data_IF_799479059030
#
_entry.id   IF_799479059030
#
_cell.length_a   1.000
_cell.length_b   1.000
_cell.length_c   1.000
_cell.angle_alpha   90.00
_cell.angle_beta   90.00
_cell.angle_gamma   90.00
#
_symmetry.space_group_name_H-M   'P 1'
#
loop_
_entity.id
_entity.type
_entity.pdbx_description
1 polymer ?
#
# COMPACT_ATOMS: atom_id res chain seq x y z
N UNK A 1 18.78 21.20 -57.88
CA UNK A 1 18.32 20.42 -57.24
C UNK A 1 18.33 20.89 -55.74
N UNK A 2 17.37 21.66 -55.15
CA UNK A 2 17.84 22.34 -53.72
C UNK A 2 16.90 21.06 -52.54
N UNK A 3 17.32 20.09 -52.46
CA UNK A 3 16.73 19.36 -51.10
C UNK A 3 16.49 20.19 -49.46
N UNK A 4 15.42 20.69 -49.41
CA UNK A 4 15.12 21.55 -48.09
C UNK A 4 15.02 19.96 -46.75
N UNK A 5 15.89 20.27 -45.84
CA UNK A 5 15.70 19.61 -45.25
C UNK A 5 15.01 20.46 -43.88
N UNK A 6 13.62 19.46 -44.10
CA UNK A 6 12.85 20.09 -42.86
C UNK A 6 13.36 19.08 -41.30
N UNK A 7 13.75 20.49 -40.44
CA UNK A 7 13.99 20.68 -39.29
C UNK A 7 12.90 20.20 -38.35
N UNK A 8 11.66 18.74 -37.91
CA UNK A 8 10.95 18.91 -37.35
C UNK A 8 11.94 19.14 -36.00
N UNK A 9 10.68 20.64 -35.53
CA UNK A 9 11.09 20.96 -34.10
C UNK A 9 10.07 19.92 -32.95
N UNK A 10 11.09 19.24 -32.41
CA UNK A 10 10.63 18.59 -31.21
C UNK A 10 10.22 19.24 -30.21
N UNK A 11 9.22 20.54 -30.11
CA UNK A 11 8.49 21.24 -28.85
C UNK A 11 7.32 20.37 -29.06
N UNK A 12 6.76 20.00 -28.10
CA UNK A 12 5.73 19.68 -27.99
C UNK A 12 5.06 18.19 -26.99
N UNK A 13 6.09 17.96 -26.21
CA UNK A 13 6.00 16.70 -25.16
C UNK A 13 6.44 17.44 -23.73
N UNK A 14 5.62 18.52 -23.21
CA UNK A 14 5.75 18.47 -21.99
C UNK A 14 5.37 17.07 -21.33
N UNK A 15 6.15 16.61 -20.42
CA UNK A 15 5.42 14.85 -19.92
C UNK A 15 5.24 15.99 -18.54
N UNK A 16 3.61 16.75 -18.75
CA UNK A 16 2.77 16.82 -16.98
C UNK A 16 3.16 15.93 -16.42
N UNK A 17 3.53 15.82 -15.10
CA UNK A 17 3.66 15.19 -14.25
C UNK A 17 2.97 14.08 -13.91
N UNK A 18 3.13 12.80 -14.02
CA UNK A 18 2.20 11.56 -13.65
C UNK A 18 1.44 12.24 -12.30
N UNK A 19 -0.22 12.45 -12.27
CA UNK A 19 -0.93 12.95 -11.59
C UNK A 19 -2.51 12.76 -12.11
N UNK A 20 -3.70 12.56 -11.17
CA UNK A 20 -4.78 12.65 -11.62
C UNK A 20 -5.10 13.55 -12.70
N UNK A 21 -5.66 13.17 -13.45
CA UNK A 21 -6.44 14.47 -14.79
C UNK A 21 -7.85 14.80 -13.74
N UNK A 22 -8.45 16.17 -14.30
CA UNK A 22 -10.03 16.23 -13.81
C UNK A 22 -10.65 14.54 -14.06
N UNK A 23 -11.85 14.40 -13.22
CA UNK A 23 -12.45 13.45 -12.65
C UNK A 23 -11.94 11.88 -12.74
N UNK A 24 -10.33 11.71 -12.69
CA UNK A 24 -9.75 10.83 -12.07
C UNK A 24 -9.93 10.83 -10.81
N UNK A 25 -10.06 9.65 -10.16
CA UNK A 25 -10.36 9.37 -8.76
C UNK A 25 -8.97 8.11 -8.29
N UNK A 26 -8.77 8.70 -6.98
CA UNK A 26 -7.84 7.59 -5.99
C UNK A 26 -8.22 7.68 -5.17
N UNK A 27 -7.37 7.04 -4.47
CA UNK A 27 -7.04 5.97 -3.35
C UNK A 27 -6.52 6.33 -1.89
N UNK A 28 -6.35 5.64 -0.66
CA UNK A 28 -6.02 5.96 0.25
C UNK A 28 -4.09 5.06 -0.01
N UNK A 29 -3.75 4.38 -0.99
CA UNK A 29 -3.00 3.24 -1.49
C UNK A 29 -2.06 3.95 -2.44
N UNK A 30 -1.25 4.55 -1.86
CA UNK A 30 -0.16 5.40 -2.61
C UNK A 30 0.04 4.95 -4.03
N UNK A 31 0.42 3.34 -3.94
CA UNK A 31 1.14 2.43 -4.90
C UNK A 31 0.15 2.56 -5.76
N UNK A 32 -1.47 2.11 -5.66
CA UNK A 32 -2.25 2.41 -6.58
C UNK A 32 -2.50 3.68 -6.96
N UNK A 33 -2.15 4.52 -6.78
CA UNK A 33 -2.14 6.14 -6.86
C UNK A 33 -1.03 6.28 -8.42
N UNK A 34 0.54 5.70 -7.61
CA UNK A 34 0.86 5.65 -8.76
C UNK A 34 0.83 4.94 -10.19
N UNK A 35 0.83 3.66 -9.74
CA UNK A 35 0.41 3.35 -11.04
C UNK A 35 -0.89 3.34 -12.34
N UNK A 36 -1.96 4.27 -11.35
CA UNK A 36 -2.83 5.27 -12.05
C UNK A 36 -2.10 6.25 -12.73
N UNK A 37 -1.85 6.93 -12.17
CA UNK A 37 -1.13 8.20 -12.53
C UNK A 37 0.37 7.96 -13.60
N UNK A 38 0.84 7.12 -13.55
CA UNK A 38 1.49 6.33 -14.47
C UNK A 38 0.82 5.64 -16.14
N UNK A 39 -0.56 5.52 -15.57
CA UNK A 39 -1.16 4.60 -17.06
C UNK A 39 -0.93 3.31 -17.55
N UNK A 40 -0.35 2.67 -16.29
CA UNK A 40 -0.18 1.24 -15.83
C UNK A 40 -1.13 0.61 -15.65
N UNK A 41 -2.29 1.00 -14.63
CA UNK A 41 -3.34 0.71 -14.09
C UNK A 41 -4.43 1.58 -14.73
N UNK A 42 -5.54 1.14 -14.84
CA UNK A 42 -6.64 2.42 -15.23
C UNK A 42 -6.17 3.83 -14.68
N UNK A 43 -6.32 4.81 -15.10
CA UNK A 43 -5.91 6.05 -15.48
C UNK A 43 -7.08 6.72 -14.71
N UNK A 44 -8.05 6.70 -14.59
CA UNK A 44 -9.54 7.61 -14.23
C UNK A 44 -9.47 6.60 -13.20
N UNK A 45 -9.01 5.44 -11.91
CA UNK A 45 -8.71 4.87 -11.68
C UNK A 45 -10.62 4.78 -10.71
N UNK A 46 -11.20 4.02 -12.22
CA UNK A 46 -12.77 3.87 -11.95
C UNK A 46 -12.69 2.59 -12.89
N UNK A 47 -13.71 1.21 -12.46
CA UNK A 47 -14.07 0.42 -13.51
C UNK A 47 -12.52 -0.78 -12.89
N UNK A 48 -11.95 -0.70 -11.77
CA UNK A 48 -11.50 -2.19 -11.60
C UNK A 48 -11.78 -3.54 -11.45
N UNK A 49 -11.49 -4.30 -12.07
CA UNK A 49 -11.65 -6.28 -11.80
C UNK A 49 -10.80 -6.12 -11.03
N UNK A 50 -10.71 -8.11 -10.38
CA UNK A 50 -9.75 -8.54 -10.16
C UNK A 50 -8.47 -9.14 -11.20
N UNK A 51 -9.22 -9.31 -12.19
CA UNK A 51 -8.15 -9.45 -13.32
C UNK A 51 -7.62 -7.81 -14.19
N UNK A 52 -7.63 -7.08 -14.10
CA UNK A 52 -7.42 -5.79 -14.29
C UNK A 52 -6.65 -5.33 -13.24
N UNK A 53 -6.46 -5.48 -12.06
CA UNK A 53 -6.08 -5.03 -10.92
C UNK A 53 -4.63 -6.00 -10.93
N UNK A 54 -4.65 -7.27 -11.41
CA UNK A 54 -3.84 -8.54 -10.80
C UNK A 54 -2.35 -8.10 -11.71
N UNK A 55 -3.04 -7.86 -13.31
CA UNK A 55 -2.45 -7.51 -14.43
C UNK A 55 -1.24 -6.30 -14.10
N UNK A 56 -1.98 -5.21 -13.82
CA UNK A 56 -1.52 -4.14 -13.16
C UNK A 56 -0.39 -3.95 -12.43
N UNK A 57 -0.57 -4.63 -11.08
CA UNK A 57 -0.02 -4.86 -10.08
C UNK A 57 1.24 -5.66 -10.60
N UNK A 58 0.91 -7.04 -11.42
CA UNK A 58 2.50 -7.03 -11.47
C UNK A 58 3.06 -6.71 -12.66
N UNK A 59 2.73 -5.87 -14.09
CA UNK A 59 3.23 -5.38 -14.70
C UNK A 59 4.23 -4.09 -13.67
N UNK A 60 3.36 -3.13 -12.85
CA UNK A 60 3.86 -2.18 -12.39
C UNK A 60 5.00 -2.66 -11.25
N UNK A 61 4.55 -3.48 -10.30
CA UNK A 61 5.53 -3.56 -8.95
C UNK A 61 5.85 -5.08 -8.58
N UNK A 62 5.82 -5.82 -9.75
CA UNK A 62 6.08 -7.22 -9.71
C UNK A 62 5.77 -7.92 -9.01
N UNK A 63 4.14 -7.46 -8.62
CA UNK A 63 3.04 -8.10 -7.50
C UNK A 63 2.91 -9.32 -8.29
N UNK A 64 2.60 -10.33 -7.14
CA UNK A 64 2.17 -12.06 -7.33
C UNK A 64 0.42 -12.02 -7.41
N UNK A 65 0.05 -12.60 -8.24
CA UNK A 65 -1.43 -13.00 -7.70
C UNK A 65 -2.36 -12.92 -6.68
N UNK A 66 -1.38 -13.71 -6.06
CA UNK A 66 -2.12 -14.17 -4.53
C UNK A 66 -2.35 -12.73 -3.96
N UNK A 67 -1.73 -11.95 -3.52
CA UNK A 67 -1.57 -10.23 -3.33
C UNK A 67 -2.85 -9.89 -3.93
N UNK A 68 -2.70 -9.70 -5.10
CA UNK A 68 -3.72 -9.41 -5.81
C UNK A 68 -4.90 -9.73 -5.86
N UNK A 69 -5.36 -10.86 -5.83
CA UNK A 69 -6.03 -11.52 -5.85
C UNK A 69 -7.19 -10.72 -4.24
N UNK A 70 -6.33 -10.24 -3.44
CA UNK A 70 -6.80 -10.43 -2.01
C UNK A 70 -7.27 -8.64 -1.76
N UNK A 71 -6.26 -7.43 -2.56
CA UNK A 71 -6.82 -6.44 -2.88
C UNK A 71 -7.88 -6.24 -3.47
N UNK A 72 -7.91 -6.81 -4.90
CA UNK A 72 -9.06 -6.80 -5.89
C UNK A 72 -10.51 -7.42 -5.18
N UNK A 73 -10.75 -8.65 -3.92
CA UNK A 73 -11.54 -8.75 -3.49
C UNK A 73 -12.17 -8.20 -2.53
N UNK A 74 -10.80 -7.40 -1.56
CA UNK A 74 -11.31 -6.42 -0.77
C UNK A 74 -12.02 -4.93 -1.74
N UNK A 75 -11.42 -4.78 -2.67
CA UNK A 75 -11.68 -3.83 -3.53
C UNK A 75 -13.52 -3.66 -3.84
N UNK A 76 -13.90 -4.78 -4.52
CA UNK A 76 -14.71 -5.09 -4.44
C UNK A 76 -16.02 -5.40 -3.66
N UNK A 77 -15.43 -5.78 -2.33
CA UNK A 77 -16.34 -5.49 -1.47
C UNK A 77 -16.54 -3.73 -0.78
N UNK A 78 -15.61 -2.99 -1.11
CA UNK A 78 -15.62 -1.55 -0.56
C UNK A 78 -16.09 -0.80 -1.96
N UNK A 79 -16.56 -1.59 -2.60
CA UNK A 79 -17.11 -0.14 -4.09
C UNK A 79 -18.88 -0.53 -3.54
N UNK A 80 -19.12 0.57 -4.71
CA UNK A 80 -20.19 0.85 -3.95
C UNK A 80 -21.59 -0.32 -4.90
N UNK A 81 -21.01 -0.98 -5.64
CA UNK A 81 -22.32 -2.07 -5.94
C UNK A 81 -21.25 -3.82 -6.26
N UNK A 82 -21.28 -4.16 -4.88
CA UNK A 82 -20.02 -5.29 -4.81
C UNK A 82 -20.72 -6.76 -6.11
N UNK A 83 -22.26 -6.52 -6.24
CA UNK A 83 -22.33 -7.34 -7.04
C UNK A 83 -22.31 -7.22 -8.30
N UNK A 84 -21.16 -5.84 -9.38
CA UNK A 84 -20.71 -5.68 -10.40
C UNK A 84 -19.35 -6.05 -10.52
N UNK A 85 -19.13 -6.64 -9.22
CA UNK A 85 -17.27 -7.02 -9.50
C UNK A 85 -16.51 -5.82 -10.06
N UNK A 86 -16.80 -4.98 -9.51
CA UNK A 86 -16.01 -4.07 -10.29
C UNK A 86 -15.88 -2.95 -8.74
N UNK A 87 -14.47 -2.12 -8.56
CA UNK A 87 -14.39 -0.66 -7.84
C UNK A 87 -13.82 -0.02 -8.58
N UNK A 88 -14.07 1.33 -7.52
CA UNK A 88 -13.48 2.25 -8.10
C UNK A 88 -12.19 2.53 -6.72
N UNK A 89 -11.13 3.46 -7.25
CA UNK A 89 -9.83 3.44 -6.55
C UNK A 89 -10.68 4.94 -4.79
N UNK A 90 -11.79 5.32 -5.13
CA UNK A 90 -12.04 6.67 -4.41
C UNK A 90 -13.24 5.51 -3.06
N UNK A 91 -13.41 4.39 -3.02
CA UNK A 91 -14.22 3.25 -2.24
C UNK A 91 -13.57 2.46 -1.49
N UNK A 92 -11.85 2.55 -1.87
CA UNK A 92 -10.65 2.42 -0.79
C UNK A 92 -10.68 3.01 0.58
N UNK A 93 -11.30 3.97 0.39
CA UNK A 93 -11.44 4.69 1.68
C UNK A 93 -12.37 4.24 2.88
N UNK A 94 -13.39 3.68 2.63
CA UNK A 94 -14.51 3.08 3.60
C UNK A 94 -13.79 2.13 4.97
N UNK A 95 -14.07 3.39 6.01
CA UNK A 95 -12.72 3.18 7.68
C UNK A 95 -13.47 1.47 7.79
N UNK A 96 -12.54 0.86 8.34
CA UNK A 96 -12.55 -0.34 9.16
C UNK A 96 -13.31 -1.39 8.27
N UNK A 97 -13.28 -1.08 6.86
CA UNK A 97 -13.66 -2.39 5.83
C UNK A 97 -12.42 -2.63 4.95
N UNK A 98 -12.01 -4.15 5.30
CA UNK A 98 -11.02 -4.78 4.58
C UNK A 98 -9.52 -4.12 4.73
N UNK A 99 -9.28 -2.88 4.46
CA UNK A 99 -8.24 -2.54 4.10
C UNK A 99 -7.62 -1.11 4.36
N UNK A 100 -8.84 -0.67 4.47
CA UNK A 100 -8.36 0.65 5.33
C UNK A 100 -8.10 1.07 6.77
N UNK A 101 -7.34 1.55 7.54
CA UNK A 101 -7.23 1.21 8.94
C UNK A 101 -6.74 2.48 9.55
N UNK A 102 -6.57 2.68 10.73
CA UNK A 102 -6.17 3.72 12.19
C UNK A 102 -4.30 3.32 11.81
N UNK A 103 -3.94 4.74 12.35
CA UNK A 103 -2.50 4.70 12.09
C UNK A 103 -2.03 4.78 10.90
N UNK A 104 -2.62 5.35 9.51
CA UNK A 104 -1.36 5.10 8.57
C UNK A 104 -0.62 6.36 8.61
N UNK A 105 0.22 5.63 8.02
CA UNK A 105 1.67 6.07 7.62
C UNK A 105 1.90 7.49 7.62
N UNK A 106 0.72 8.21 6.31
CA UNK A 106 0.81 9.04 5.70
C UNK A 106 -0.95 9.75 5.75
N UNK A 107 -2.04 9.22 5.76
CA UNK A 107 -3.46 9.64 6.53
C UNK A 107 -3.65 9.84 7.45
N UNK A 108 -4.94 10.60 7.77
CA UNK A 108 -5.15 10.72 8.77
C UNK A 108 -6.26 9.44 9.33
N UNK A 109 -6.65 9.22 10.78
CA UNK A 109 -7.19 8.12 10.81
C UNK A 109 -8.82 9.06 10.65
N UNK A 110 -9.90 8.22 10.41
CA UNK A 110 -11.24 8.58 9.82
C UNK A 110 -11.85 9.47 10.76
N UNK A 111 -11.35 8.75 12.48
CA UNK A 111 -12.40 9.96 13.33
C UNK A 111 -11.39 11.80 14.15
N UNK A 112 -10.46 11.69 13.49
CA UNK A 112 -9.54 12.63 13.56
C UNK A 112 -9.24 13.30 12.33
N UNK A 113 -9.49 12.99 11.02
CA UNK A 113 -9.44 13.94 9.96
C UNK A 113 -9.59 12.99 8.51
N UNK A 114 -9.31 13.94 7.42
CA UNK A 114 -9.45 12.76 6.20
C UNK A 114 -8.17 11.71 5.90
N UNK A 115 -8.96 10.39 5.74
CA UNK A 115 -8.12 8.86 6.03
C UNK A 115 -8.70 8.82 4.47
N UNK A 116 -8.13 9.65 3.38
CA UNK A 116 -8.13 9.30 1.89
C UNK A 116 -6.61 10.10 1.43
N UNK A 117 -7.00 11.26 2.31
CA UNK A 117 -5.51 12.42 1.52
C UNK A 117 -4.12 12.38 1.81
N UNK A 118 -2.79 12.07 1.22
CA UNK A 118 -2.12 12.20 1.40
C UNK A 118 -1.48 13.79 2.43
N UNK A 119 -1.39 13.45 3.69
CA UNK A 119 -0.85 14.37 4.76
C UNK A 119 0.75 14.41 5.39
N UNK A 120 1.02 15.44 4.61
CA UNK A 120 2.27 15.88 4.68
C UNK A 120 2.60 16.20 6.20
N UNK A 121 1.87 16.38 7.66
CA UNK A 121 2.18 16.72 8.89
C UNK A 121 2.60 15.00 9.34
N UNK A 122 1.54 14.19 8.87
CA UNK A 122 1.85 12.67 9.79
C UNK A 122 3.06 12.31 9.02
N UNK A 123 3.19 12.66 7.28
CA UNK A 123 4.27 12.01 6.72
C UNK A 123 5.75 12.26 7.38
N UNK A 124 5.72 13.69 8.08
CA UNK A 124 6.97 13.73 8.61
C UNK A 124 7.37 13.35 10.14
N UNK A 125 6.23 12.87 10.39
CA UNK A 125 6.72 12.11 11.43
C UNK A 125 7.23 10.79 11.69
N UNK A 126 6.88 10.44 10.19
CA UNK A 126 7.59 8.45 9.98
C UNK A 126 8.90 9.27 9.14
N UNK A 127 9.21 10.31 8.07
CA UNK A 127 10.04 10.63 7.93
C UNK A 127 11.06 11.06 8.88
N UNK A 128 11.00 12.07 9.64
CA UNK A 128 12.31 12.10 10.87
C UNK A 128 12.85 10.83 11.33
N UNK A 129 12.35 9.86 11.29
CA UNK A 129 13.18 8.21 11.66
C UNK A 129 14.67 8.05 10.70
N UNK A 130 14.11 8.65 9.67
CA UNK A 130 15.47 8.57 8.76
C UNK A 130 15.99 9.70 8.56
N UNK A 131 15.90 10.76 9.37
CA UNK A 131 17.23 11.87 9.44
C UNK A 131 18.43 11.34 9.34
N UNK A 132 19.09 11.86 8.45
CA UNK A 132 20.84 11.85 7.94
C UNK A 132 21.40 10.27 7.61
N UNK A 133 19.76 9.98 6.41
CA UNK A 133 20.35 8.35 6.56
C UNK A 133 19.89 8.73 4.49
N UNK A 134 20.16 7.85 3.74
CA UNK A 134 19.69 7.78 2.63
C UNK A 134 18.71 6.76 2.08
N UNK A 135 18.59 5.45 3.22
CA UNK A 135 17.96 4.64 2.82
C UNK A 135 16.49 3.92 3.62
N UNK A 136 15.51 3.93 3.50
CA UNK A 136 14.79 2.84 4.29
C UNK A 136 15.64 1.56 5.35
N UNK A 137 15.31 1.16 5.75
CA UNK A 137 15.35 -0.13 6.42
C UNK A 137 14.60 -0.61 7.27
N UNK A 138 14.32 -1.85 7.14
CA UNK A 138 13.40 -2.46 8.48
C UNK A 138 13.46 -1.76 9.80
N UNK A 139 14.57 -2.31 10.52
CA UNK A 139 14.50 -1.61 11.85
C UNK A 139 14.01 -0.17 12.16
N UNK A 140 13.93 0.56 11.57
CA UNK A 140 13.55 1.94 11.17
C UNK A 140 12.14 1.81 10.82
N UNK A 141 11.90 1.34 9.52
CA UNK A 141 10.59 1.48 9.35
C UNK A 141 9.88 0.65 10.42
N UNK A 142 10.28 0.19 11.33
CA UNK A 142 9.04 -0.83 12.25
C UNK A 142 8.96 0.23 13.49
N UNK A 143 9.94 0.61 13.89
CA UNK A 143 9.98 1.69 14.49
C UNK A 143 8.96 3.27 14.33
N UNK A 144 9.23 3.57 13.23
CA UNK A 144 8.25 4.84 12.59
C UNK A 144 6.93 4.34 12.61
N UNK A 145 6.48 3.23 12.25
CA UNK A 145 5.34 2.05 12.13
C UNK A 145 4.82 2.65 13.32
N UNK A 146 5.43 2.00 14.46
CA UNK A 146 4.95 1.65 15.50
C UNK A 146 5.17 2.58 16.52
N UNK A 147 5.33 3.63 16.05
CA UNK A 147 5.61 5.50 16.49
C UNK A 147 3.79 6.13 16.34
N UNK A 148 3.48 5.75 14.82
CA UNK A 148 2.09 5.57 14.27
C UNK A 148 0.80 5.17 15.32
N UNK A 149 0.88 3.67 15.07
CA UNK A 149 0.31 3.13 16.16
C UNK A 149 0.11 3.50 17.44
N UNK A 150 1.07 3.84 18.58
CA UNK A 150 1.63 4.62 19.37
C UNK A 150 1.06 5.74 19.40
N UNK A 151 0.96 6.71 19.12
CA UNK A 151 0.26 7.94 18.98
C UNK A 151 -0.81 8.07 18.85
N UNK A 152 -1.78 7.29 17.73
CA UNK A 152 -3.00 7.47 17.05
C UNK A 152 -3.84 6.94 18.70
N UNK A 153 -3.69 4.97 19.07
CA UNK A 153 -3.80 5.04 20.17
C UNK A 153 -4.23 5.98 21.48
N UNK A 154 -3.59 7.01 21.47
CA UNK A 154 -3.27 7.78 22.76
C UNK A 154 -4.17 9.14 22.16
N UNK A 155 -4.42 9.68 20.76
CA UNK A 155 -5.09 10.56 20.52
C UNK A 155 -5.91 10.40 19.55
N UNK A 156 -6.76 9.59 19.13
CA UNK A 156 -8.10 8.67 18.27
C UNK A 156 -8.87 8.09 19.40
N UNK A 157 -9.88 8.84 19.95
CA UNK A 157 -11.24 8.43 21.02
C UNK A 157 -11.43 7.40 20.93
N UNK A 158 -11.52 6.81 19.09
CA UNK A 158 -12.34 5.20 18.58
C UNK A 158 -10.93 4.36 18.16
N UNK A 159 -9.71 4.37 18.30
CA UNK A 159 -9.01 3.72 17.90
C UNK A 159 -9.06 2.32 17.50
N UNK A 160 -8.71 1.77 16.56
CA UNK A 160 -8.91 0.17 16.42
C UNK A 160 -7.92 -0.09 16.07
N UNK A 161 -7.10 -1.25 16.80
CA UNK A 161 -5.88 -2.03 16.52
C UNK A 161 -5.64 -3.22 16.90
N UNK A 162 -6.64 -3.90 16.14
CA UNK A 162 -6.81 -5.45 16.36
C UNK A 162 -5.53 -6.62 15.60
N UNK A 163 -5.96 -7.52 15.75
CA UNK A 163 -5.17 -8.66 14.72
C UNK A 163 -5.07 -8.65 13.34
N UNK A 164 -6.14 -7.98 12.85
CA UNK A 164 -6.36 -7.54 11.32
C UNK A 164 -5.22 -5.83 11.20
N UNK A 165 -5.39 -5.11 11.78
CA UNK A 165 -5.03 -3.59 11.68
C UNK A 165 -3.20 -3.67 11.86
N UNK A 166 -3.36 -4.82 12.87
CA UNK A 166 -1.47 -5.13 13.24
C UNK A 166 -0.90 -5.75 11.74
N UNK A 167 -1.40 -6.83 10.82
CA UNK A 167 -1.17 -7.07 10.01
C UNK A 167 -1.35 -6.48 8.63
N UNK A 168 -2.01 -5.39 8.58
CA UNK A 168 -2.46 -4.71 7.49
C UNK A 168 -0.80 -3.60 7.64
N UNK A 169 -0.97 -3.24 8.58
CA UNK A 169 -0.38 -2.20 9.06
C UNK A 169 1.19 -2.26 9.05
N UNK A 170 1.66 -3.75 9.76
CA UNK A 170 3.44 -4.01 9.00
C UNK A 170 3.06 -4.57 7.30
N UNK A 171 2.21 -4.91 6.66
CA UNK A 171 1.86 -5.56 5.71
C UNK A 171 2.33 -4.22 4.38
N UNK A 172 1.60 -3.26 4.52
CA UNK A 172 1.84 -1.97 4.14
C UNK A 172 3.20 -1.33 4.19
N UNK A 173 3.95 -1.70 5.51
CA UNK A 173 5.25 -1.79 5.87
C UNK A 173 6.30 -2.43 5.00
N UNK A 174 5.81 -3.96 4.70
CA UNK A 174 6.70 -4.44 3.86
C UNK A 174 6.67 -4.09 2.38
N UNK A 175 5.21 -3.37 1.91
CA UNK A 175 4.82 -3.40 0.78
C UNK A 175 6.15 -2.04 0.37
N UNK A 176 6.20 -0.97 1.23
CA UNK A 176 6.77 -0.26 0.49
C UNK A 176 8.07 -0.08 0.14
N UNK A 177 8.62 -0.93 1.40
CA UNK A 177 9.90 -1.41 1.47
C UNK A 177 10.63 -2.14 0.15
N UNK A 178 9.12 -3.15 0.08
CA UNK A 178 9.41 -4.26 -1.19
C UNK A 178 9.21 -3.30 -2.27
N UNK A 179 8.46 -2.42 -2.93
CA UNK A 179 7.90 -1.87 -4.07
C UNK A 179 9.31 -0.85 -4.76
N UNK A 180 9.61 -0.10 -3.67
CA UNK A 180 10.52 0.78 -3.64
C UNK A 180 11.85 0.23 -3.37
N UNK A 181 11.76 -0.74 -3.13
CA UNK A 181 13.46 -1.62 -2.90
C UNK A 181 13.29 -2.92 -3.22
N UNK A 182 14.37 -3.89 -2.55
CA UNK A 182 14.23 -5.20 -2.52
C UNK A 182 13.16 -5.79 -1.50
N UNK A 183 12.66 -6.79 -2.08
CA UNK A 183 11.19 -7.88 -1.15
C UNK A 183 12.10 -8.77 -0.57
N UNK A 184 13.32 -8.91 -0.39
CA UNK A 184 14.39 -9.72 0.72
C UNK A 184 14.85 -8.36 1.31
N UNK A 185 15.87 -8.21 1.27
CA UNK A 185 16.49 -7.21 1.85
C UNK A 185 15.68 -6.13 2.81
N UNK A 186 14.68 -5.31 1.88
CA UNK A 186 13.76 -4.61 2.83
C UNK A 186 14.45 -3.14 3.02
N UNK A 187 15.20 -3.24 2.03
CA UNK A 187 16.15 -1.84 2.20
C UNK A 187 15.63 -1.18 0.76
N UNK A 188 15.37 0.24 0.87
CA UNK A 188 14.65 1.02 -0.03
C UNK A 188 15.46 2.39 -0.10
N UNK A 189 15.67 3.06 -1.34
CA UNK A 189 16.51 4.55 -1.43
C UNK A 189 15.01 5.36 -0.54
N UNK A 190 15.49 6.33 0.12
CA UNK A 190 14.42 7.27 0.58
C UNK A 190 14.25 8.31 -0.07
N UNK A 191 14.54 8.67 -1.45
CA UNK A 191 14.14 9.20 -2.11
C UNK A 191 13.29 8.75 -2.76
N UNK A 192 13.32 7.14 -3.42
CA UNK A 192 12.32 6.64 -3.97
C UNK A 192 10.83 6.32 -3.19
N UNK A 193 10.98 5.96 -1.78
CA UNK A 193 9.69 5.91 -1.16
C UNK A 193 8.85 7.77 -0.90
N UNK A 194 9.90 8.81 -0.80
CA UNK A 194 9.28 10.03 -0.79
C UNK A 194 8.47 9.85 -2.01
N UNK A 195 9.26 10.04 -3.29
CA UNK A 195 8.05 9.66 -4.46
C UNK A 195 6.99 9.07 -4.24
N UNK A 196 7.06 8.15 -4.02
CA UNK A 196 5.55 7.14 -3.76
C UNK A 196 4.51 7.96 -3.21
N UNK A 197 5.06 8.34 -1.73
CA UNK A 197 4.45 9.01 -0.56
C UNK A 197 3.73 10.15 -0.68
N UNK A 198 4.56 11.12 -1.22
CA UNK A 198 4.63 12.72 -1.54
C UNK A 198 3.60 13.55 -3.07
N UNK A 199 4.35 12.49 -3.91
CA UNK A 199 4.15 12.59 -5.75
C UNK A 199 2.92 11.80 -5.95
N UNK A 200 3.11 10.74 -5.19
CA UNK A 200 1.96 9.29 -5.98
C UNK A 200 2.84 8.89 -7.41
N UNK A 201 4.23 8.71 -7.75
CA UNK A 201 4.97 8.56 -8.89
C UNK A 201 5.91 7.35 -8.47
N UNK A 202 5.89 6.70 -9.47
CA UNK A 202 7.24 5.98 -9.91
C UNK A 202 8.53 6.96 -10.25
N UNK A 203 9.01 6.64 -9.64
CA UNK A 203 10.58 7.52 -9.51
C UNK A 203 11.30 7.00 -10.65
N UNK A 204 11.55 6.87 -11.91
CA UNK A 204 11.92 6.18 -12.67
C UNK A 204 13.13 6.87 -13.64
N UNK A 205 13.18 8.24 -13.37
CA UNK A 205 13.87 9.20 -13.70
C UNK A 205 15.40 9.15 -12.78
N UNK A 206 15.01 8.72 -11.25
CA UNK A 206 16.02 8.32 -10.21
C UNK A 206 16.48 6.78 -10.24
N UNK A 207 16.16 6.27 -11.60
CA UNK A 207 16.85 4.97 -11.79
C UNK A 207 16.17 3.79 -10.95
N UNK A 208 15.05 4.46 -10.09
CA UNK A 208 13.76 2.91 -10.59
C UNK A 208 13.68 2.24 -11.00
N UNK A 209 12.94 0.96 -10.79
CA UNK A 209 12.34 0.03 -11.57
C UNK A 209 11.41 -1.24 -11.16
N UNK A 210 10.48 -1.87 -11.25
CA UNK A 210 9.77 -2.73 -10.21
C UNK A 210 11.41 -3.72 -10.20
N UNK A 211 10.92 -4.57 -9.26
CA UNK A 211 11.59 -5.47 -8.57
C UNK A 211 11.65 -6.35 -9.08
N UNK A 212 13.20 -7.26 -9.36
CA UNK A 212 13.22 -8.66 -10.20
C UNK A 212 12.86 -9.90 -9.07
N UNK A 213 12.59 -9.50 -7.93
CA UNK A 213 12.05 -10.91 -7.03
C UNK A 213 11.27 -10.27 -7.14
N UNK A 214 9.46 -11.50 -7.35
CA UNK A 214 7.95 -11.28 -7.23
C UNK A 214 8.07 -10.87 -5.68
N UNK A 215 6.80 -9.55 -5.59
CA UNK A 215 6.42 -9.71 -4.21
C UNK A 215 4.96 -10.29 -4.24
N UNK A 216 4.69 -11.10 -3.10
CA UNK A 216 4.31 -12.14 -3.00
C UNK A 216 3.81 -12.29 -1.27
N UNK A 217 2.34 -13.15 -0.90
CA UNK A 217 2.77 -13.69 0.56
C UNK A 217 3.54 -13.87 1.18
N UNK A 218 4.65 -14.75 0.46
CA UNK A 218 5.50 -15.39 1.21
C UNK A 218 6.82 -14.49 1.77
N UNK A 219 6.92 -13.29 0.22
CA UNK A 219 8.08 -12.41 0.91
C UNK A 219 7.71 -11.35 1.60
N UNK A 220 6.35 -10.89 1.44
CA UNK A 220 5.77 -10.12 2.41
C UNK A 220 5.89 -10.81 3.61
N UNK A 221 5.10 -12.08 4.39
CA UNK A 221 5.24 -12.58 5.51
C UNK A 221 6.50 -12.63 5.80
N UNK A 222 7.30 -12.81 5.53
CA UNK A 222 8.64 -13.05 5.81
C UNK A 222 9.50 -11.84 6.23
N UNK A 223 9.15 -10.64 5.51
CA UNK A 223 9.39 -9.19 5.74
C UNK A 223 9.02 -8.53 6.90
N UNK A 224 7.36 -8.96 7.32
CA UNK A 224 6.46 -8.84 8.30
C UNK A 224 6.95 -9.43 9.52
N UNK A 225 7.93 -9.96 9.54
CA UNK A 225 8.11 -11.10 10.91
C UNK A 225 9.60 -10.11 11.06
N UNK A 226 10.18 -9.87 10.47
CA UNK A 226 11.51 -9.09 10.36
C UNK A 226 10.98 -7.86 10.79
N UNK A 227 10.34 -7.08 10.54
CA UNK A 227 9.76 -6.11 10.81
C UNK A 227 8.78 -5.96 12.32
N UNK A 228 8.38 -7.04 13.04
CA UNK A 228 7.85 -7.10 14.23
C UNK A 228 8.73 -7.52 14.95
N UNK A 229 9.90 -8.25 14.88
CA UNK A 229 11.35 -8.13 15.79
C UNK A 229 11.88 -6.66 15.65
N UNK A 230 11.65 -5.84 14.67
CA UNK A 230 12.83 -4.67 14.28
C UNK A 230 11.76 -3.58 15.74
N UNK A 231 10.90 -3.75 16.37
CA UNK A 231 10.32 -2.87 16.79
C UNK A 231 10.01 -3.48 18.42
N UNK A 232 10.02 -4.87 18.67
CA UNK A 232 9.45 -5.73 19.45
C UNK A 232 7.89 -5.87 19.84
N UNK A 233 6.80 -5.09 19.17
CA UNK A 233 5.33 -5.06 19.31
C UNK A 233 4.88 -6.36 19.28
N UNK A 234 4.11 -6.77 20.71
CA UNK A 234 3.63 -8.24 21.01
C UNK A 234 2.55 -8.35 20.15
N UNK A 235 3.05 -9.38 19.78
CA UNK A 235 2.42 -10.47 18.73
C UNK A 235 0.79 -10.56 19.44
N UNK A 236 -0.15 -10.62 18.38
CA UNK A 236 -1.49 -11.02 19.60
C UNK A 236 -1.37 -12.64 19.90
N UNK A 237 -2.09 -13.33 20.89
CA UNK A 237 -2.16 -14.50 21.15
C UNK A 237 -2.61 -15.58 20.05
N UNK A 238 -2.35 -16.48 20.10
CA UNK A 238 -2.80 -17.47 18.34
C UNK A 238 -2.13 -17.21 17.29
N UNK A 239 -1.47 -15.72 17.36
CA UNK A 239 -1.03 -15.16 15.81
C UNK A 239 0.67 -15.39 15.49
N UNK A 240 0.44 -16.20 14.26
CA UNK A 240 1.70 -16.33 14.11
C UNK A 240 2.34 -15.53 12.54
N UNK A 241 3.28 -14.94 12.54
CA UNK A 241 3.12 -13.99 11.66
C UNK A 241 4.15 -14.68 10.50
N UNK A 242 3.68 -14.59 9.50
CA UNK A 242 4.14 -15.21 8.10
C UNK A 242 2.85 -15.15 6.87
N UNK A 243 2.97 -15.93 5.64
CA UNK A 243 1.92 -16.49 4.59
C UNK A 243 0.63 -16.28 4.94
N UNK A 244 0.76 -17.91 5.94
CA UNK A 244 -0.56 -17.90 6.88
C UNK A 244 -1.67 -16.76 7.34
N UNK A 245 -0.73 -15.90 7.92
CA UNK A 245 -1.34 -15.38 9.21
C UNK A 245 -2.01 -13.88 7.55
N UNK A 246 -1.07 -13.46 6.79
CA UNK A 246 -1.83 -12.70 5.71
C UNK A 246 -2.78 -13.23 4.87
N UNK A 247 -3.18 -15.05 4.54
CA UNK A 247 -4.48 -15.52 4.11
C UNK A 247 -5.28 -15.37 5.08
N UNK A 248 -4.91 -15.72 6.48
CA UNK A 248 -6.36 -15.39 7.17
C UNK A 248 -6.48 -14.33 7.36
N UNK A 249 -6.20 -12.63 7.61
CA UNK A 249 -6.23 -11.97 7.75
C UNK A 249 -7.76 -11.91 6.24
N UNK A 250 -7.02 -11.90 5.31
CA UNK A 250 -7.91 -11.71 3.89
C UNK A 250 -8.55 -12.73 3.95
N UNK A 251 -8.71 -13.82 4.34
CA UNK A 251 -10.22 -15.00 4.20
C UNK A 251 -11.11 -14.94 5.34
N UNK A 252 -10.62 -14.84 6.03
CA UNK A 252 -11.59 -14.90 7.44
C UNK A 252 -12.17 -13.26 8.06
N UNK A 253 -12.23 -12.44 7.01
CA UNK A 253 -13.15 -11.07 7.23
C UNK A 253 -14.54 -11.70 7.17
N UNK A 254 -15.72 -11.50 8.39
CA UNK A 254 -16.79 -11.14 8.50
C UNK A 254 -16.87 -9.44 7.95
N UNK A 255 -17.89 -9.58 6.65
CA UNK A 255 -17.76 -8.40 5.89
C UNK A 255 -18.74 -7.14 6.62
N UNK A 256 -19.58 -7.82 7.65
CA UNK A 256 -19.88 -6.51 8.49
C UNK A 256 -19.44 -6.36 9.93
N UNK A 257 -18.55 -6.94 10.09
CA UNK A 257 -18.18 -6.99 11.82
C UNK A 257 -16.44 -7.03 11.68
N UNK A 258 -16.01 -7.45 11.25
CA UNK A 258 -14.46 -7.20 10.65
C UNK A 258 -13.92 -8.12 11.85
N UNK A 259 -14.74 -9.01 12.34
CA UNK A 259 -14.29 -10.49 12.98
C UNK A 259 -13.58 -11.63 12.30
N UNK A 260 -12.57 -12.28 13.22
CA UNK A 260 -12.05 -13.35 12.21
C UNK A 260 -12.86 -14.46 12.20
N UNK A 261 -13.46 -14.70 11.27
CA UNK A 261 -14.43 -16.38 10.74
C UNK A 261 -13.89 -17.24 11.56
N UNK A 262 -13.03 -17.82 11.94
CA UNK A 262 -12.15 -19.15 12.32
C UNK A 262 -12.09 -19.18 13.99
N UNK A 263 -13.58 -19.48 14.02
CA UNK A 263 -12.64 -20.78 15.40
C UNK A 263 -11.66 -21.57 15.03
N UNK A 264 -10.66 -21.42 16.00
CA UNK A 264 -9.33 -22.73 16.44
C UNK A 264 -10.18 -23.40 16.70
N UNK A 265 -11.00 -24.57 16.25
CA UNK A 265 -11.44 -25.65 16.78
C UNK A 265 -10.26 -26.17 17.18
N UNK A 266 -9.06 -26.27 18.15
CA UNK A 266 -8.20 -27.40 18.20
C UNK A 266 -8.94 -28.59 18.62
N UNK A 267 -8.73 -29.32 17.70
CA UNK A 267 -8.82 -30.76 17.61
C UNK A 267 -8.10 -31.43 18.41
N UNK A 268 -8.41 -31.08 19.97
CA UNK A 268 -7.10 -32.61 21.13
C UNK A 268 -8.29 -33.52 20.61
N UNK A 269 -7.36 -34.19 19.99
CA UNK A 269 -7.51 -36.13 19.74
C UNK A 269 -6.00 -36.38 19.12
#
# INVERSE_FOLDING_TARGET
>A
MHSTLLLLSLAGISAALPGPRPDDVRSPCPGLNSLANHDICLRSGKGYTVPILTKCLASGFNVGPDFALIVGAAGIGSGKTPLGLTFDLDGLDHHNFIIEDDASLSRADASTGDNHSFNKTIWDTVLNYYTNMSTATIPVAAKAKYNRVTTENKRNPTFSYGPTQFVLSYGETALYLSTMGDPVSGVAPIEYVRSLFEEEKLPYELGWRPPVKQINLNTLGAMIAELNVGNGEVVFEGLILGESSLKAVFRSLDPITGKIIVKIVVCSG
#
